data_IF_128458489402
#
_entry.id   IF_128458489402
#
_cell.length_a   1.000
_cell.length_b   1.000
_cell.length_c   1.000
_cell.angle_alpha   90.00
_cell.angle_beta   90.00
_cell.angle_gamma   90.00
#
_symmetry.space_group_name_H-M   'P 1'
#
loop_
_entity.id
_entity.type
_entity.pdbx_description
1 polymer ?
#
# COMPACT_ATOMS: atom_id res chain seq x y z
N UNK A 1 -22.70 6.02 -9.54
CA UNK A 1 -22.65 6.96 -8.52
C UNK A 1 -21.82 7.95 -8.67
N UNK A 2 -22.35 9.65 -8.45
CA UNK A 2 -20.95 10.33 -8.71
C UNK A 2 -20.50 10.72 -7.26
N UNK A 3 -19.25 10.50 -6.73
CA UNK A 3 -19.21 10.75 -5.11
C UNK A 3 -17.23 11.84 -5.20
N UNK A 4 -17.62 12.60 -4.90
CA UNK A 4 -16.23 12.90 -4.38
C UNK A 4 -15.35 12.35 -3.06
N UNK A 5 -15.86 11.21 -2.29
CA UNK A 5 -15.34 10.90 -1.19
C UNK A 5 -15.23 9.26 -2.18
N UNK A 6 -13.64 9.05 -2.57
CA UNK A 6 -13.32 7.48 -3.46
C UNK A 6 -13.39 6.46 -2.12
N UNK A 7 -13.56 6.54 -0.93
CA UNK A 7 -12.94 5.13 -0.36
C UNK A 7 -14.99 4.80 -0.17
N UNK A 8 -15.83 5.76 -0.19
CA UNK A 8 -17.13 5.38 -0.45
C UNK A 8 -17.45 4.92 -1.76
N UNK A 9 -16.89 5.23 -2.89
CA UNK A 9 -17.22 4.75 -4.38
C UNK A 9 -16.47 3.10 -4.33
N UNK A 10 -15.17 3.06 -3.60
CA UNK A 10 -14.76 1.57 -3.31
C UNK A 10 -15.87 0.58 -2.76
N UNK A 11 -16.25 0.99 -1.52
CA UNK A 11 -17.10 -0.11 -0.69
C UNK A 11 -18.29 -0.50 -2.20
N UNK A 12 -19.13 0.60 -2.28
CA UNK A 12 -20.23 0.42 -3.01
C UNK A 12 -20.36 0.62 -4.21
N UNK A 13 -19.13 0.31 -4.88
CA UNK A 13 -18.97 -0.09 -6.34
C UNK A 13 -18.11 -1.01 -7.11
N UNK A 14 -18.67 -1.80 -8.02
CA UNK A 14 -17.61 -2.99 -8.82
C UNK A 14 -16.97 -1.91 -9.78
N UNK A 15 -17.50 -0.81 -10.12
CA UNK A 15 -16.59 -0.33 -11.38
C UNK A 15 -16.98 0.85 -11.23
N UNK A 16 -15.53 1.79 -11.88
CA UNK A 16 -15.62 3.52 -12.21
C UNK A 16 -15.09 3.94 -13.63
N UNK A 17 -15.47 4.79 -13.86
CA UNK A 17 -15.65 5.66 -14.89
C UNK A 17 -14.60 7.48 -14.50
N UNK A 18 -13.94 7.63 -15.22
CA UNK A 18 -13.18 8.71 -15.27
C UNK A 18 -13.59 9.29 -16.53
N UNK A 19 -14.22 10.64 -16.03
CA UNK A 19 -14.83 11.51 -17.37
C UNK A 19 -13.84 12.87 -16.99
N UNK A 20 -13.51 13.65 -18.46
CA UNK A 20 -13.11 14.69 -18.09
C UNK A 20 -13.16 15.31 -19.70
N UNK A 21 -13.51 16.46 -19.36
CA UNK A 21 -13.89 17.23 -20.19
C UNK A 21 -15.34 16.90 -21.04
N UNK A 22 -16.36 16.17 -20.33
CA UNK A 22 -17.41 15.55 -20.69
C UNK A 22 -17.51 14.22 -21.76
N UNK A 23 -16.44 13.87 -21.65
CA UNK A 23 -15.54 12.72 -22.33
C UNK A 23 -15.51 11.40 -21.43
N UNK A 24 -15.88 10.00 -21.72
CA UNK A 24 -15.32 9.10 -20.87
C UNK A 24 -14.32 8.76 -21.19
N UNK A 25 -12.91 9.09 -20.38
CA UNK A 25 -11.61 8.81 -20.60
C UNK A 25 -10.95 7.91 -20.36
N UNK A 26 -11.63 7.30 -19.34
CA UNK A 26 -11.34 5.50 -18.67
C UNK A 26 -12.75 5.17 -18.03
N UNK A 27 -12.35 3.73 -18.27
CA UNK A 27 -13.46 2.71 -17.63
C UNK A 27 -12.65 1.67 -16.96
N UNK A 28 -13.21 1.33 -16.01
CA UNK A 28 -12.28 -0.19 -15.62
C UNK A 28 -13.55 -0.53 -14.21
N UNK A 29 -13.15 -1.99 -14.29
CA UNK A 29 -13.67 -2.29 -12.90
C UNK A 29 -12.61 -2.65 -12.04
N UNK A 30 -13.17 -2.06 -10.70
CA UNK A 30 -12.13 -1.69 -9.29
C UNK A 30 -11.11 -2.77 -8.95
N UNK A 31 -11.07 -3.98 -9.52
CA UNK A 31 -10.64 -5.36 -9.31
C UNK A 31 -9.14 -4.98 -10.33
N UNK A 32 -9.73 -4.53 -11.75
CA UNK A 32 -8.48 -4.37 -12.36
C UNK A 32 -7.87 -3.17 -11.76
N UNK A 33 -8.50 -2.22 -11.68
CA UNK A 33 -7.54 -1.00 -11.17
C UNK A 33 -6.26 -1.79 -9.91
N UNK A 34 -6.87 -2.01 -9.04
CA UNK A 34 -6.41 -2.30 -8.06
C UNK A 34 -5.49 -3.45 -8.29
N UNK A 35 -5.78 -4.26 -9.76
CA UNK A 35 -4.40 -5.18 -9.26
C UNK A 35 -3.40 -4.70 -10.98
N UNK A 36 -3.77 -3.60 -11.83
CA UNK A 36 -2.96 -2.76 -12.58
C UNK A 36 -1.52 -1.87 -11.68
N UNK A 37 -2.84 -0.95 -10.55
CA UNK A 37 -1.77 -0.26 -9.92
C UNK A 37 -1.69 -0.01 -8.59
N UNK A 38 -2.17 -0.93 -7.67
CA UNK A 38 -2.07 -1.24 -6.17
C UNK A 38 -0.57 -2.05 -6.11
N UNK A 39 0.28 -1.03 -5.37
CA UNK A 39 1.56 -1.67 -4.80
C UNK A 39 1.17 -2.33 -3.49
N UNK A 40 1.29 -3.56 -3.23
CA UNK A 40 1.26 -4.11 -1.81
C UNK A 40 2.37 -3.84 -1.12
N UNK A 41 1.69 -3.14 0.06
CA UNK A 41 2.28 -2.47 1.33
C UNK A 41 2.38 -3.52 2.63
N UNK A 42 3.32 -3.46 3.53
CA UNK A 42 3.55 -3.71 4.98
C UNK A 42 4.02 -2.79 5.38
N UNK A 43 2.48 -3.05 6.49
CA UNK A 43 2.87 -1.88 7.89
C UNK A 43 3.13 -2.93 8.71
N UNK A 44 4.83 -2.14 9.41
CA UNK A 44 5.06 -2.68 10.23
C UNK A 44 5.59 -1.82 11.81
N UNK A 45 4.85 -2.05 12.97
CA UNK A 45 5.19 -1.64 14.08
C UNK A 45 6.00 -2.01 15.11
N UNK A 46 6.80 -1.71 15.38
CA UNK A 46 7.92 -2.15 16.60
C UNK A 46 8.25 -0.61 17.60
N UNK A 47 8.29 -1.95 18.77
CA UNK A 47 8.82 -1.06 19.99
C UNK A 47 9.73 -0.48 20.44
N UNK A 48 11.25 -1.01 19.63
CA UNK A 48 12.20 -0.33 19.30
C UNK A 48 12.99 -0.59 18.20
N UNK A 49 14.14 0.16 17.94
CA UNK A 49 14.86 -1.12 16.88
C UNK A 49 14.57 -0.40 15.67
N UNK A 50 13.79 0.56 15.37
CA UNK A 50 13.60 1.11 13.79
C UNK A 50 14.90 1.01 12.81
N UNK A 51 16.04 1.36 13.34
CA UNK A 51 17.00 1.40 12.39
C UNK A 51 17.88 -0.35 12.25
N UNK A 52 17.20 -1.20 12.91
CA UNK A 52 17.37 -2.34 12.80
C UNK A 52 16.70 -3.01 11.77
N UNK A 53 15.49 -2.71 12.13
CA UNK A 53 14.51 -2.98 10.93
C UNK A 53 14.10 -2.66 9.61
N UNK A 54 15.09 -1.09 9.33
CA UNK A 54 15.42 -0.80 8.26
C UNK A 54 16.41 -1.32 7.56
N UNK A 55 17.17 -2.12 8.10
CA UNK A 55 18.67 -2.66 7.74
C UNK A 55 18.01 -4.03 7.29
N UNK A 56 17.66 -4.53 7.94
CA UNK A 56 16.75 -6.31 7.58
C UNK A 56 16.14 -6.45 6.46
N UNK A 57 15.16 -5.17 6.40
CA UNK A 57 14.46 -4.97 5.17
C UNK A 57 14.91 -4.48 3.48
N UNK A 58 16.46 -3.91 4.00
CA UNK A 58 17.12 -3.51 2.73
C UNK A 58 17.80 -4.43 2.22
N UNK A 59 17.81 -6.10 3.01
CA UNK A 59 18.61 -6.90 2.15
C UNK A 59 17.41 -8.11 1.82
N UNK A 60 16.03 -7.58 2.05
CA UNK A 60 15.03 -8.10 1.50
C UNK A 60 14.42 -8.32 -0.24
N UNK A 61 15.08 -9.24 -1.41
CA UNK A 61 14.52 -9.16 -2.50
C UNK A 61 13.42 -8.28 -3.22
N UNK A 62 12.17 -8.59 -2.32
CA UNK A 62 10.90 -8.26 -2.82
C UNK A 62 10.31 -6.64 -2.08
N UNK A 63 11.44 -6.07 -1.68
CA UNK A 63 11.65 -4.80 -0.55
C UNK A 63 11.88 -3.43 -2.15
N UNK A 64 10.64 -3.05 -2.51
CA UNK A 64 10.83 -1.44 -4.11
C UNK A 64 11.19 -0.72 -3.05
N UNK A 65 11.06 -0.82 -1.85
CA UNK A 65 10.75 0.80 -0.83
C UNK A 65 10.69 0.63 0.58
N UNK A 66 10.96 1.99 1.43
CA UNK A 66 10.43 2.09 2.57
C UNK A 66 10.26 3.25 3.11
N UNK A 67 8.67 3.51 3.54
CA UNK A 67 8.70 4.96 4.94
C UNK A 67 9.00 5.13 6.07
N UNK A 68 9.64 5.72 6.90
CA UNK A 68 9.33 5.68 8.51
C UNK A 68 8.75 6.85 8.72
N UNK A 69 8.05 6.18 9.30
CA UNK A 69 6.82 7.18 10.18
C UNK A 69 7.43 7.16 11.65
N UNK A 70 8.13 8.22 11.90
CA UNK A 70 8.79 8.42 13.02
C UNK A 70 7.69 8.41 14.54
N UNK A 71 7.30 9.26 14.30
CA UNK A 71 5.91 9.80 15.16
C UNK A 71 5.18 8.20 15.84
N UNK A 72 4.83 7.04 14.98
CA UNK A 72 4.21 6.06 15.33
C UNK A 72 5.15 4.98 15.32
N UNK A 73 6.24 4.96 15.26
CA UNK A 73 7.30 4.03 15.49
C UNK A 73 7.19 2.78 14.53
N UNK A 74 6.54 3.14 13.51
CA UNK A 74 6.04 2.41 12.37
C UNK A 74 6.77 2.49 11.11
N UNK A 75 7.06 1.26 9.92
CA UNK A 75 7.86 1.13 8.58
C UNK A 75 6.64 0.89 7.65
N UNK A 76 6.12 1.75 7.20
CA UNK A 76 5.91 1.41 5.57
C UNK A 76 6.71 0.87 4.75
N UNK A 77 6.25 -0.46 4.12
CA UNK A 77 7.29 -1.00 2.85
C UNK A 77 6.26 -1.55 1.94
N UNK A 78 6.97 -0.35 0.75
CA UNK A 78 6.78 -0.98 -0.25
C UNK A 78 6.69 -2.84 -0.86
N UNK A 79 6.26 -4.27 -0.79
CA UNK A 79 6.32 -4.66 -0.76
C UNK A 79 5.70 -5.71 -2.49
N UNK A 80 6.45 -6.09 -3.25
CA UNK A 80 6.26 -6.82 -4.30
C UNK A 80 6.35 -8.38 -4.42
N UNK A 81 5.98 -8.88 -3.36
CA UNK A 81 6.61 -10.36 -3.32
C UNK A 81 5.04 -11.50 -3.28
N UNK A 82 5.44 -12.56 -2.69
CA UNK A 82 3.86 -12.76 -2.28
C UNK A 82 3.43 -12.60 -0.74
N UNK A 83 2.50 -13.54 -0.45
CA UNK A 83 1.60 -13.87 1.27
C UNK A 83 2.68 -15.03 0.95
N UNK A 84 3.68 -15.70 0.94
CA UNK A 84 4.62 -16.53 1.50
C UNK A 84 5.74 -15.97 2.00
N UNK A 85 6.16 -14.78 0.90
CA UNK A 85 7.32 -13.97 0.79
C UNK A 85 7.34 -13.08 2.22
N UNK A 86 6.27 -12.39 2.29
CA UNK A 86 6.01 -12.00 3.30
C UNK A 86 5.91 -12.68 4.82
N UNK A 87 5.84 -13.91 4.93
CA UNK A 87 5.38 -14.61 6.27
C UNK A 87 7.36 -15.10 6.35
N UNK A 88 7.87 -15.31 5.13
CA UNK A 88 9.56 -15.27 5.16
C UNK A 88 10.25 -13.50 5.80
N UNK A 89 9.42 -12.74 5.05
CA UNK A 89 9.87 -11.60 5.69
C UNK A 89 9.64 -11.33 7.49
N UNK A 90 8.67 -11.91 7.68
CA UNK A 90 8.31 -11.59 9.17
C UNK A 90 9.27 -12.52 9.98
N UNK A 91 8.76 -13.90 9.61
CA UNK A 91 9.75 -14.61 10.24
C UNK A 91 11.39 -13.88 10.72
N UNK A 92 12.01 -13.57 9.49
CA UNK A 92 13.35 -12.64 9.33
C UNK A 92 13.60 -11.93 10.63
N UNK A 93 12.39 -10.95 10.41
CA UNK A 93 12.34 -9.87 11.59
C UNK A 93 12.58 -10.71 13.10
N UNK A 94 11.27 -11.35 13.23
CA UNK A 94 11.46 -12.17 14.23
C UNK A 94 13.05 -12.95 15.16
N UNK A 95 13.55 -13.65 13.88
CA UNK A 95 14.71 -14.74 14.33
C UNK A 95 16.07 -13.28 14.32
N UNK A 96 16.01 -12.13 14.34
CA UNK A 96 16.71 -11.05 13.87
C UNK A 96 16.19 -10.45 15.81
N UNK A 97 15.95 -10.90 16.09
CA UNK A 97 15.31 -10.67 17.89
C UNK A 97 14.49 -8.93 18.01
N UNK A 98 14.21 -8.69 16.51
CA UNK A 98 13.33 -7.18 16.28
C UNK A 98 11.94 -7.48 16.96
N UNK A 99 11.80 -6.55 18.29
CA UNK A 99 10.24 -6.62 18.71
C UNK A 99 9.20 -5.86 17.92
N UNK A 100 8.86 -6.58 16.71
CA UNK A 100 7.43 -6.02 16.16
C UNK A 100 6.59 -6.59 17.18
N UNK A 101 5.30 -5.08 16.95
CA UNK A 101 4.43 -4.76 17.45
C UNK A 101 3.08 -5.42 16.75
N UNK A 102 3.07 -4.79 16.18
CA UNK A 102 2.14 -5.28 14.51
C UNK A 102 2.74 -5.40 13.22
N UNK A 103 2.40 -6.11 12.41
CA UNK A 103 2.64 -6.72 11.04
C UNK A 103 1.36 -6.66 9.96
N UNK A 104 1.12 -5.66 9.35
CA UNK A 104 -0.19 -5.55 8.33
C UNK A 104 0.22 -6.07 7.17
N UNK A 105 -0.07 -6.28 5.94
CA UNK A 105 0.31 -6.59 5.09
C UNK A 105 -1.48 -5.79 4.37
N UNK A 106 -1.14 -4.68 4.48
CA UNK A 106 -2.84 -4.08 3.63
C UNK A 106 -2.19 -3.20 1.83
N UNK A 107 -2.77 -3.30 1.00
CA UNK A 107 -2.96 -2.87 -0.12
C UNK A 107 -3.12 -0.94 -0.45
N UNK A 108 -2.80 -0.01 -1.20
CA UNK A 108 -2.88 0.87 -1.37
C UNK A 108 -4.17 1.08 -1.40
N UNK A 109 -5.02 2.33 -0.89
CA UNK A 109 -6.37 3.20 -1.21
C UNK A 109 -6.68 3.11 -2.56
N UNK A 110 -7.52 3.46 -2.63
CA UNK A 110 -8.17 3.66 -4.03
C UNK A 110 -7.86 5.19 -4.27
N UNK A 111 -7.09 6.11 -3.47
CA UNK A 111 -7.43 7.41 -3.72
C UNK A 111 -5.52 7.64 -4.30
N UNK A 112 -4.58 6.80 -3.09
CA UNK A 112 -3.43 6.84 -3.70
C UNK A 112 -3.50 6.41 -5.34
N UNK A 113 -4.32 5.21 -5.48
CA UNK A 113 -3.89 4.82 -7.16
C UNK A 113 -4.72 5.62 -8.16
N UNK A 114 -5.54 6.66 -7.40
CA UNK A 114 -6.35 7.88 -8.31
C UNK A 114 -5.37 8.69 -8.74
N UNK A 115 -3.86 9.38 -7.51
CA UNK A 115 -2.98 10.31 -7.84
C UNK A 115 -2.02 9.51 -8.22
N UNK A 116 -2.06 8.72 -8.41
CA UNK A 116 -0.85 7.67 -9.42
C UNK A 116 -1.59 7.57 -11.10
N UNK A 117 -2.55 7.84 -11.56
CA UNK A 117 -3.33 7.81 -12.35
C UNK A 117 -3.12 9.22 -13.00
N UNK A 118 -2.85 10.31 -12.47
CA UNK A 118 -2.18 11.79 -12.65
C UNK A 118 -3.35 12.43 -12.53
N UNK A 119 -4.65 12.18 -12.19
CA UNK A 119 -5.78 13.26 -11.96
C UNK A 119 -5.99 13.64 -10.25
N UNK A 120 -6.12 14.65 -10.41
CA UNK A 120 -6.08 15.15 -9.20
C UNK A 120 -7.06 15.59 -8.62
N UNK A 121 -7.33 15.58 -7.81
CA UNK A 121 -8.79 15.34 -6.93
C UNK A 121 -9.08 17.04 -7.28
N UNK A 122 -9.76 17.27 -7.88
CA UNK A 122 -10.49 18.65 -8.28
C UNK A 122 -11.05 19.05 -6.76
N UNK A 123 -10.55 19.97 -6.09
CA UNK A 123 -10.92 20.83 -4.88
C UNK A 123 -12.41 21.65 -5.36
#
# INVERSE_FOLDING_TARGET
>A
ISSHVLSDLADLCSSVGIMELGYLVESASLKELYQRLSTQQILISVMSGLSELITEIKNFPFVEGWEVLPETQQLQVHFSGTPEDSATLLRSLILANIPVTDFHCTQEDLETIFLKLGHQQAS
#
